data_IF_188572596177
#
_entry.id   IF_188572596177
#
_cell.length_a   1.000
_cell.length_b   1.000
_cell.length_c   1.000
_cell.angle_alpha   90.00
_cell.angle_beta   90.00
_cell.angle_gamma   90.00
#
_symmetry.space_group_name_H-M   'P 1'
#
loop_
_entity.id
_entity.type
_entity.pdbx_description
1 polymer ?
#
# COMPACT_ATOMS: atom_id res chain seq x y z
N UNK A 1 9.05 -3.30 0.79
CA UNK A 1 9.07 -1.27 1.54
C UNK A 1 10.53 -1.55 2.62
N UNK A 2 11.31 -0.48 2.05
CA UNK A 2 12.39 -0.48 2.61
C UNK A 2 11.77 -0.02 4.30
N UNK A 3 12.54 -0.84 5.39
CA UNK A 3 12.05 -0.39 6.87
C UNK A 3 12.35 1.08 6.95
N UNK A 4 11.62 2.43 7.82
CA UNK A 4 11.89 3.97 8.02
C UNK A 4 12.97 3.85 8.68
N UNK A 5 13.72 3.10 9.37
CA UNK A 5 15.16 3.29 10.57
C UNK A 5 15.91 3.52 8.99
N UNK A 6 16.35 3.25 8.04
CA UNK A 6 17.25 3.12 6.83
C UNK A 6 17.28 4.56 6.35
N UNK A 7 16.24 5.58 6.07
CA UNK A 7 16.57 7.11 5.62
C UNK A 7 16.51 8.27 6.50
N UNK A 8 16.86 7.78 7.82
CA UNK A 8 17.10 8.81 9.18
C UNK A 8 15.70 9.33 9.07
N UNK A 9 15.03 9.40 8.32
CA UNK A 9 13.89 10.30 8.27
C UNK A 9 12.63 10.14 9.13
N UNK A 10 12.62 10.81 10.47
CA UNK A 10 11.81 10.45 11.13
C UNK A 10 10.63 11.23 10.96
N UNK A 11 9.72 10.35 10.87
CA UNK A 11 7.87 10.75 10.88
C UNK A 11 7.41 11.73 12.10
N UNK A 12 7.29 12.42 12.49
CA UNK A 12 6.95 13.15 13.80
C UNK A 12 5.45 13.94 13.23
N UNK A 13 4.43 14.09 14.27
CA UNK A 13 3.59 14.79 14.28
C UNK A 13 2.55 13.82 13.65
N UNK A 14 1.17 14.61 13.22
CA UNK A 14 0.46 14.19 12.01
C UNK A 14 0.61 12.82 11.00
N UNK A 15 1.62 13.21 10.50
CA UNK A 15 2.21 12.35 9.25
C UNK A 15 2.41 11.07 10.08
N UNK A 16 3.32 10.85 10.97
CA UNK A 16 3.49 9.94 11.40
C UNK A 16 2.35 8.75 12.11
N UNK A 17 1.45 10.05 12.45
CA UNK A 17 0.30 9.17 13.02
C UNK A 17 -0.67 8.63 12.20
N UNK A 18 -0.77 8.82 10.95
CA UNK A 18 -1.35 8.94 9.78
C UNK A 18 -0.82 7.57 9.25
N UNK A 19 0.69 7.09 8.83
CA UNK A 19 1.30 6.40 8.85
C UNK A 19 1.15 5.09 9.23
N UNK A 20 1.41 5.13 10.63
CA UNK A 20 1.15 3.97 11.69
C UNK A 20 -0.17 3.32 11.40
N UNK A 21 -1.31 4.16 10.99
CA UNK A 21 -2.52 4.11 11.23
C UNK A 21 -2.99 3.12 9.86
N UNK A 22 -2.71 3.71 8.77
CA UNK A 22 -2.00 3.24 7.68
C UNK A 22 -1.77 1.87 7.09
N UNK A 23 -0.55 1.45 8.41
CA UNK A 23 0.54 0.05 7.90
C UNK A 23 -0.27 -0.78 9.12
N UNK A 24 -1.41 -0.17 10.27
CA UNK A 24 -1.89 -0.99 11.10
C UNK A 24 -3.51 -1.36 10.33
N UNK A 25 -3.84 -0.41 10.09
CA UNK A 25 -5.16 -1.10 9.00
C UNK A 25 -4.97 0.07 7.37
N UNK A 26 -4.70 -1.00 6.86
CA UNK A 26 -4.46 -0.67 4.95
C UNK A 26 -5.68 0.17 4.38
N UNK A 27 -5.75 1.53 4.31
CA UNK A 27 -6.98 2.04 3.71
C UNK A 27 -6.82 1.72 2.31
N UNK A 28 -7.51 0.54 1.39
CA UNK A 28 -7.29 0.48 0.24
C UNK A 28 -8.12 1.72 -0.59
N UNK A 29 -7.23 1.94 -1.81
CA UNK A 29 -8.38 3.15 -2.53
C UNK A 29 -9.14 2.47 -3.61
N UNK A 30 -10.39 2.86 -3.88
CA UNK A 30 -11.14 2.66 -5.02
C UNK A 30 -10.27 2.28 -6.07
N UNK A 31 -9.26 2.81 -6.41
CA UNK A 31 -7.96 2.93 -7.48
C UNK A 31 -7.21 1.39 -7.20
N UNK A 32 -7.00 1.11 -6.17
CA UNK A 32 -5.94 -0.14 -5.68
C UNK A 32 -7.16 -1.49 -6.21
N UNK A 33 -8.56 -1.15 -5.56
CA UNK A 33 -9.39 -2.15 -5.66
C UNK A 33 -9.21 -2.24 -7.49
N UNK A 34 -9.69 -1.59 -8.19
CA UNK A 34 -9.78 -1.31 -9.84
C UNK A 34 -8.70 -2.13 -10.47
N UNK A 35 -7.02 -1.32 -10.26
CA UNK A 35 -5.95 -2.25 -10.24
C UNK A 35 -5.69 -3.50 -9.98
N UNK A 36 -6.11 -4.38 -8.96
CA UNK A 36 -6.72 -5.35 -8.44
C UNK A 36 -6.99 -6.20 -9.02
N UNK A 37 -8.89 -5.90 -9.50
CA UNK A 37 -9.23 -6.48 -10.35
C UNK A 37 -8.83 -7.16 -11.80
N UNK A 38 -8.24 -5.74 -12.54
CA UNK A 38 -7.35 -5.52 -13.69
C UNK A 38 -6.54 -6.91 -13.54
N UNK A 39 -5.18 -6.68 -12.67
CA UNK A 39 -4.42 -7.67 -12.70
C UNK A 39 -5.26 -9.38 -12.43
N UNK A 40 -6.39 -9.38 -11.39
CA UNK A 40 -6.86 -10.60 -11.60
C UNK A 40 -7.59 -11.37 -13.15
N UNK A 41 -8.39 -10.51 -13.54
CA UNK A 41 -8.70 -10.51 -15.36
C UNK A 41 -7.89 -10.62 -16.50
N UNK A 42 -6.31 -10.28 -16.54
CA UNK A 42 -5.22 -10.43 -16.86
C UNK A 42 -4.58 -11.59 -16.50
N UNK A 43 -4.54 -12.72 -15.21
CA UNK A 43 -4.31 -13.51 -14.78
C UNK A 43 -4.84 -14.72 -15.73
N UNK A 44 -6.45 -13.95 -14.70
CA UNK A 44 -7.46 -15.83 -15.67
C UNK A 44 -7.50 -15.55 -17.07
N UNK A 45 -7.40 -14.81 -18.04
CA UNK A 45 -7.10 -14.65 -19.16
C UNK A 45 -5.49 -15.67 -19.64
N UNK A 46 -4.50 -15.48 -19.07
CA UNK A 46 -3.58 -16.10 -19.27
C UNK A 46 -3.07 -17.23 -18.61
N UNK A 47 -3.74 -18.02 -18.05
CA UNK A 47 -3.36 -19.59 -17.63
C UNK A 47 -2.18 -19.77 -17.76
N UNK A 48 -1.01 -20.22 -17.17
CA UNK A 48 0.18 -20.60 -17.69
C UNK A 48 -0.09 -22.47 -17.35
#
# INVERSE_FOLDING_TARGET
MAKPIELGLVLEGEDAKEFWENEKNPKVTDEQIEMFKEAMRIYKSHPF
#
